data_IF_744066325680
#
_entry.id   IF_744066325680
#
_cell.length_a   1.000
_cell.length_b   1.000
_cell.length_c   1.000
_cell.angle_alpha   90.00
_cell.angle_beta   90.00
_cell.angle_gamma   90.00
#
_symmetry.space_group_name_H-M   'P 1'
#
loop_
_entity.id
_entity.type
_entity.pdbx_description
1 polymer ?
#
# COMPACT_ATOMS: atom_id res chain seq x y z
N UNK A 1 13.93 -4.22 11.54
CA UNK A 1 13.17 -5.35 11.10
C UNK A 1 14.31 -6.03 10.18
N UNK A 2 14.83 -7.26 10.33
CA UNK A 2 15.13 -7.86 9.47
C UNK A 2 13.99 -9.11 9.43
N UNK A 3 13.74 -9.12 8.01
CA UNK A 3 12.51 -9.89 7.38
C UNK A 3 13.27 -11.53 8.06
N UNK A 4 13.21 -12.49 8.56
CA UNK A 4 13.41 -13.90 8.69
C UNK A 4 13.42 -14.90 7.23
N UNK A 5 12.67 -14.24 6.66
CA UNK A 5 12.30 -14.76 5.12
C UNK A 5 13.19 -14.31 3.82
N UNK A 6 14.21 -13.04 4.36
CA UNK A 6 14.86 -12.52 3.33
C UNK A 6 15.72 -12.98 2.33
N UNK A 7 16.68 -13.82 3.05
CA UNK A 7 17.46 -15.02 2.25
C UNK A 7 16.71 -15.61 1.30
N UNK A 8 15.71 -16.69 1.99
CA UNK A 8 14.39 -17.33 0.75
C UNK A 8 14.25 -16.54 -0.13
N UNK A 9 13.76 -15.16 0.05
CA UNK A 9 13.36 -14.07 -0.92
C UNK A 9 14.61 -13.81 -2.12
N UNK A 10 15.47 -13.49 -1.20
CA UNK A 10 16.69 -13.24 -2.29
C UNK A 10 16.98 -14.42 -3.09
N UNK A 11 17.25 -15.71 -2.91
CA UNK A 11 17.09 -17.20 -3.37
C UNK A 11 16.45 -17.07 -4.55
N UNK A 12 14.90 -16.91 -4.25
CA UNK A 12 13.53 -16.76 -5.25
C UNK A 12 14.09 -15.89 -6.30
N UNK A 13 14.43 -14.48 -6.25
CA UNK A 13 14.74 -13.81 -7.30
C UNK A 13 16.00 -13.92 -7.94
N UNK A 14 16.83 -14.83 -7.54
CA UNK A 14 18.02 -15.01 -8.21
C UNK A 14 19.49 -14.10 -7.62
N UNK A 15 18.80 -13.41 -6.53
CA UNK A 15 19.81 -12.17 -6.22
C UNK A 15 20.80 -12.79 -4.92
N UNK A 16 21.90 -12.27 -5.08
CA UNK A 16 22.89 -12.58 -3.85
C UNK A 16 22.90 -11.85 -2.89
N UNK A 17 22.43 -12.55 -1.58
CA UNK A 17 21.77 -11.95 -0.36
C UNK A 17 22.54 -11.42 0.37
N UNK A 18 23.87 -12.50 0.35
CA UNK A 18 25.15 -12.44 1.25
C UNK A 18 25.94 -11.08 0.51
N UNK A 19 26.08 -10.97 -1.01
CA UNK A 19 26.88 -9.75 -1.53
C UNK A 19 25.93 -8.77 -1.31
N UNK A 20 25.16 -8.09 -1.53
CA UNK A 20 23.82 -7.29 -1.09
C UNK A 20 23.88 -6.84 -0.05
N UNK A 21 24.01 -7.46 0.97
CA UNK A 21 23.65 -7.11 2.76
C UNK A 21 25.65 -6.65 3.25
N UNK A 22 26.14 -7.51 2.87
CA UNK A 22 27.59 -7.44 3.49
C UNK A 22 28.69 -7.49 2.13
N UNK A 23 27.93 -6.62 0.99
CA UNK A 23 28.75 -6.09 0.09
C UNK A 23 29.25 -4.80 0.71
N UNK A 24 30.78 -3.99 -0.36
CA UNK A 24 30.66 -2.91 -0.27
C UNK A 24 29.51 -1.61 -0.70
N UNK A 25 29.53 -0.64 0.50
CA UNK A 25 29.21 0.50 0.06
C UNK A 25 29.58 1.26 -0.40
N UNK A 26 29.06 2.20 -1.13
CA UNK A 26 29.67 3.45 -1.85
C UNK A 26 29.56 4.54 -0.50
N UNK A 27 30.94 5.00 -0.26
CA UNK A 27 30.89 5.89 0.92
C UNK A 27 30.19 7.18 0.28
N UNK A 28 29.84 8.01 1.35
CA UNK A 28 29.39 9.25 0.59
C UNK A 28 30.54 10.43 0.28
N UNK A 29 30.64 10.60 -1.07
CA UNK A 29 30.95 11.64 -2.12
C UNK A 29 31.93 10.43 -2.80
N UNK A 30 31.96 9.76 -3.07
CA UNK A 30 32.66 8.61 -3.96
C UNK A 30 31.44 8.75 -5.03
N UNK A 31 32.16 8.41 -6.01
CA UNK A 31 31.73 7.93 -7.50
C UNK A 31 30.94 6.02 -7.36
N UNK A 32 29.91 5.85 -7.54
CA UNK A 32 28.76 4.91 -7.02
C UNK A 32 29.15 3.91 -8.42
N UNK A 33 30.21 2.88 -7.85
CA UNK A 33 31.17 2.35 -8.82
C UNK A 33 30.64 0.86 -8.84
N UNK A 34 31.00 0.69 -7.67
CA UNK A 34 31.55 -0.96 -6.84
C UNK A 34 30.35 -1.58 -5.53
N UNK A 35 29.35 -0.72 -5.69
CA UNK A 35 28.24 -1.26 -5.24
C UNK A 35 27.24 -2.24 -5.48
N UNK A 36 26.66 -3.86 -5.13
CA UNK A 36 26.04 -4.64 -5.22
C UNK A 36 24.80 -4.76 -5.58
N UNK A 37 24.52 -4.10 -6.77
CA UNK A 37 23.03 -3.51 -7.59
C UNK A 37 22.06 -4.58 -7.69
N UNK A 38 20.94 -4.49 -7.62
CA UNK A 38 19.66 -5.80 -8.26
C UNK A 38 19.58 -5.15 -9.40
N UNK A 39 18.84 -5.99 -10.32
CA UNK A 39 18.60 -5.61 -11.66
C UNK A 39 17.10 -5.00 -11.41
N UNK A 40 16.67 -4.49 -12.79
CA UNK A 40 15.05 -4.03 -12.74
C UNK A 40 13.97 -4.68 -12.39
N UNK A 41 14.53 -6.36 -12.87
CA UNK A 41 13.54 -7.48 -12.62
C UNK A 41 13.61 -7.98 -11.12
N UNK A 42 14.65 -7.78 -10.85
CA UNK A 42 14.96 -8.85 -9.22
C UNK A 42 13.74 -7.42 -8.52
N UNK A 43 14.07 -6.25 -8.80
CA UNK A 43 13.32 -4.83 -8.34
C UNK A 43 11.86 -5.21 -8.12
N UNK A 44 11.30 -5.53 -9.28
CA UNK A 44 9.79 -5.52 -9.32
C UNK A 44 9.64 -6.71 -9.10
N UNK A 45 10.03 -8.03 -8.61
CA UNK A 45 9.99 -8.60 -8.40
C UNK A 45 9.87 -9.16 -6.88
N UNK A 46 10.89 -8.25 -6.14
CA UNK A 46 10.67 -7.66 -4.71
C UNK A 46 9.92 -6.86 -4.35
N UNK A 47 9.23 -6.25 -5.24
CA UNK A 47 8.27 -5.32 -5.01
C UNK A 47 6.82 -6.33 -4.82
N UNK A 48 6.65 -6.92 -5.92
CA UNK A 48 5.44 -7.60 -6.13
C UNK A 48 5.62 -8.55 -4.97
N UNK A 49 6.64 -9.35 -4.76
CA UNK A 49 6.50 -10.15 -3.01
C UNK A 49 6.25 -9.06 -1.84
N UNK A 50 6.66 -8.20 -1.86
CA UNK A 50 6.24 -7.23 -1.18
C UNK A 50 5.04 -6.33 -0.84
N UNK A 51 4.28 -6.06 -1.80
CA UNK A 51 2.79 -6.39 -1.99
C UNK A 51 1.95 -7.28 -2.17
N UNK A 52 2.29 -8.33 -2.15
CA UNK A 52 1.48 -10.07 -1.78
C UNK A 52 1.44 -9.88 -0.64
N UNK A 53 2.56 -9.63 0.69
CA UNK A 53 2.57 -9.74 1.76
C UNK A 53 1.89 -8.35 2.47
N UNK A 54 2.22 -7.27 1.86
CA UNK A 54 1.21 -6.37 2.63
C UNK A 54 -0.43 -6.03 1.92
N UNK A 55 -0.86 -7.23 1.26
CA UNK A 55 -2.52 -7.71 1.00
C UNK A 55 -2.34 -8.63 1.81
N UNK A 56 -2.09 -9.55 1.79
CA UNK A 56 -2.23 -10.38 2.87
C UNK A 56 -2.24 -10.13 4.78
N UNK A 57 -1.26 -9.45 4.87
CA UNK A 57 -1.13 -8.50 6.29
C UNK A 57 -2.48 -7.26 6.05
N UNK A 58 -2.68 -6.90 5.56
CA UNK A 58 -4.15 -5.64 5.59
C UNK A 58 -5.03 -6.69 6.10
N UNK A 59 -5.66 -7.72 5.33
CA UNK A 59 -6.53 -8.50 5.28
C UNK A 59 -7.04 -9.02 6.85
N UNK A 60 -5.54 -9.70 7.50
CA UNK A 60 -6.04 -10.03 8.88
C UNK A 60 -5.88 -8.60 9.93
N UNK A 61 -6.02 -7.52 9.53
CA UNK A 61 -6.32 -6.11 10.39
C UNK A 61 -7.56 -5.80 9.96
N UNK A 62 -7.98 -5.75 8.83
CA UNK A 62 -9.64 -5.63 8.23
C UNK A 62 -9.67 -6.30 7.76
N UNK A 63 -10.44 -7.23 7.81
CA UNK A 63 -11.20 -8.62 7.13
C UNK A 63 -12.46 -8.76 6.09
N UNK A 64 -13.35 -7.11 6.33
CA UNK A 64 -14.28 -7.30 6.36
C UNK A 64 -14.94 -6.84 4.62
N UNK A 65 -13.84 -5.95 3.51
CA UNK A 65 -13.79 -5.42 2.85
C UNK A 65 -12.78 -5.57 1.87
N UNK A 66 -12.41 -5.41 0.43
CA UNK A 66 -10.91 -5.43 -0.63
C UNK A 66 -10.29 -4.43 0.36
N UNK A 67 -9.23 -5.30 0.90
CA UNK A 67 -8.21 -4.17 1.18
C UNK A 67 -8.04 -2.85 0.72
N UNK A 68 -8.67 -1.41 1.06
CA UNK A 68 -8.75 -0.82 -0.26
C UNK A 68 -6.94 -0.37 -0.17
N UNK A 69 -6.50 0.67 -1.26
CA UNK A 69 -5.27 0.48 -1.10
C UNK A 69 -4.31 1.39 -0.45
N UNK A 70 -5.35 1.99 0.99
CA UNK A 70 -4.55 2.44 2.12
C UNK A 70 -4.20 1.28 3.11
N UNK A 71 -5.11 0.28 2.99
CA UNK A 71 -5.10 -0.69 4.02
C UNK A 71 -3.79 -1.26 3.83
N UNK A 72 -3.14 -1.71 2.12
CA UNK A 72 -2.34 -1.91 1.54
C UNK A 72 -1.05 -1.36 2.01
N UNK A 73 -0.91 0.25 1.55
CA UNK A 73 -0.38 1.02 1.46
C UNK A 73 0.23 1.03 3.44
N UNK A 74 -0.65 0.90 4.59
CA UNK A 74 -0.52 1.18 6.06
C UNK A 74 0.80 -0.18 6.07
N UNK A 75 -0.28 -2.02 5.75
CA UNK A 75 0.28 -3.03 5.79
C UNK A 75 2.09 -2.92 5.45
N UNK A 76 1.98 -2.11 4.24
CA UNK A 76 3.03 -2.04 3.14
C UNK A 76 4.94 -1.24 4.22
N UNK A 77 4.03 0.00 4.66
CA UNK A 77 4.85 0.75 5.71
C UNK A 77 4.78 0.45 6.93
N UNK A 78 4.05 -0.49 7.88
CA UNK A 78 4.84 -0.60 9.47
C UNK A 78 4.89 -1.96 9.27
N UNK A 79 4.59 -2.83 8.39
CA UNK A 79 4.03 -3.92 8.62
C UNK A 79 2.71 -4.94 9.97
N UNK A 80 1.93 -6.06 9.50
CA UNK A 80 1.57 -6.51 10.08
C UNK A 80 1.25 -5.84 11.67
N UNK A 81 2.32 -6.53 12.64
CA UNK A 81 2.48 -5.76 13.93
C UNK A 81 2.06 -4.53 14.49
N UNK A 82 3.05 -3.80 13.84
CA UNK A 82 2.46 -2.13 14.23
C UNK A 82 1.10 -1.70 13.22
N UNK A 83 0.55 -2.54 12.53
CA UNK A 83 -0.89 -2.23 11.72
C UNK A 83 -1.83 -2.51 12.73
N UNK A 84 -1.65 -3.50 12.93
CA UNK A 84 -2.74 -4.06 14.16
C UNK A 84 -2.98 -3.25 15.84
N UNK A 85 -1.99 -2.47 15.64
CA UNK A 85 -2.31 -1.09 16.85
C UNK A 85 -3.42 -0.58 16.19
N UNK A 86 -3.61 0.08 15.33
CA UNK A 86 -4.84 0.79 14.63
C UNK A 86 -5.87 0.26 14.98
N UNK A 87 -6.64 -0.20 16.10
CA UNK A 87 -7.76 -0.71 16.60
C UNK A 87 -8.87 0.50 16.15
N UNK A 88 -8.92 1.46 16.88
CA UNK A 88 -9.95 2.57 16.14
C UNK A 88 -10.01 2.40 14.82
N UNK A 89 -9.05 2.77 14.27
CA UNK A 89 -8.89 2.80 12.94
C UNK A 89 -9.87 1.65 12.13
N UNK A 90 -9.32 0.79 12.54
CA UNK A 90 -9.70 -0.94 11.91
C UNK A 90 -11.08 -0.99 12.12
N UNK A 91 -11.21 -0.37 13.47
CA UNK A 91 -12.88 -0.54 14.30
C UNK A 91 -13.60 0.26 13.33
N UNK A 92 -13.35 1.72 12.75
CA UNK A 92 -14.29 2.59 11.98
C UNK A 92 -13.67 1.94 10.35
N UNK A 93 -12.88 1.37 10.28
CA UNK A 93 -13.07 0.82 8.61
C UNK A 93 -13.81 -0.26 8.56
N UNK A 94 -14.02 -1.18 9.61
CA UNK A 94 -15.04 -2.37 9.76
C UNK A 94 -16.47 -2.45 9.32
N UNK A 95 -16.73 -1.03 10.30
CA UNK A 95 -17.94 -0.50 10.49
C UNK A 95 -18.31 0.39 9.29
N UNK A 96 -17.17 0.36 8.46
CA UNK A 96 -17.53 1.68 7.21
C UNK A 96 -17.92 2.93 7.53
N UNK A 97 -17.55 3.54 8.57
CA UNK A 97 -17.14 4.59 9.26
C UNK A 97 -16.29 5.46 8.64
N UNK A 98 -15.95 6.02 7.29
CA UNK A 98 -15.16 6.22 6.26
C UNK A 98 -14.66 7.83 7.06
N UNK A 99 -15.44 8.60 6.92
CA UNK A 99 -15.13 10.23 7.59
C UNK A 99 -14.18 10.18 8.95
N UNK A 100 -14.55 9.32 10.05
CA UNK A 100 -14.09 9.09 11.18
C UNK A 100 -13.12 8.28 11.03
N UNK A 101 -12.74 7.41 10.10
CA UNK A 101 -11.61 6.40 10.05
C UNK A 101 -10.63 7.06 9.54
N UNK A 102 -10.93 8.22 8.03
CA UNK A 102 -10.11 8.98 7.72
C UNK A 102 -9.70 10.48 9.14
N UNK A 103 -10.52 10.72 9.82
CA UNK A 103 -9.80 11.65 11.05
C UNK A 103 -9.30 10.40 12.18
N UNK A 104 -9.43 9.79 12.77
CA UNK A 104 -8.29 9.01 13.64
C UNK A 104 -6.77 8.98 12.94
N UNK A 105 -6.61 8.66 11.89
CA UNK A 105 -5.38 8.35 11.12
C UNK A 105 -4.77 9.73 11.43
N UNK A 106 -5.32 10.80 10.99
CA UNK A 106 -5.11 12.26 10.99
C UNK A 106 -3.87 12.10 12.46
N UNK A 107 -4.66 11.71 13.67
CA UNK A 107 -4.37 11.97 14.88
C UNK A 107 -3.30 11.18 15.08
N UNK A 108 -2.87 10.21 14.56
CA UNK A 108 -2.04 8.58 14.79
C UNK A 108 -0.68 8.97 14.89
N UNK A 109 0.39 8.04 15.41
CA UNK A 109 1.31 8.52 14.81
C UNK A 109 2.09 8.53 13.84
N UNK A 110 1.43 7.52 13.14
CA UNK A 110 2.19 7.40 11.46
C UNK A 110 2.25 9.06 10.87
N UNK A 111 0.73 10.00 11.20
CA UNK A 111 0.99 11.39 10.66
C UNK A 111 2.00 12.07 11.59
N UNK A 112 2.73 11.56 12.58
CA UNK A 112 3.99 12.61 12.96
C UNK A 112 4.88 12.07 12.29
N UNK A 113 4.92 10.64 11.68
CA UNK A 113 6.52 10.45 11.04
C UNK A 113 6.75 10.86 9.96
N UNK A 114 5.17 10.49 9.25
CA UNK A 114 5.01 10.60 7.64
C UNK A 114 3.93 11.56 7.10
N UNK A 115 4.00 12.56 7.76
CA UNK A 115 2.76 13.69 7.39
C UNK A 115 2.14 13.71 6.20
N UNK A 116 2.92 13.80 5.12
CA UNK A 116 2.07 14.04 3.85
C UNK A 116 1.55 12.70 3.61
N UNK A 117 2.61 11.43 3.41
CA UNK A 117 1.62 10.16 2.97
C UNK A 117 0.45 9.78 3.91
N UNK A 118 0.81 10.49 5.16
CA UNK A 118 -0.70 10.23 6.09
C UNK A 118 -2.24 10.72 5.48
N UNK A 119 -1.86 12.11 5.80
CA UNK A 119 -2.71 12.68 5.02
C UNK A 119 -3.11 12.89 3.66
N UNK A 120 -2.60 11.94 2.39
CA UNK A 120 -3.05 11.41 1.74
C UNK A 120 -3.89 10.10 2.06
N UNK A 121 -3.46 9.39 2.56
CA UNK A 121 -3.94 8.06 3.27
C UNK A 121 -5.30 8.27 3.88
N UNK A 122 -5.45 9.73 4.66
CA UNK A 122 -6.83 10.16 5.50
C UNK A 122 -7.48 10.60 4.90
N UNK A 123 -7.31 11.44 3.37
CA UNK A 123 -7.91 11.93 2.31
C UNK A 123 -8.60 10.96 1.31
N UNK A 124 -8.02 9.77 1.41
CA UNK A 124 -8.53 8.75 0.50
C UNK A 124 -9.72 7.53 1.15
N UNK A 125 -9.24 7.66 2.76
CA UNK A 125 -9.89 6.76 3.52
C UNK A 125 -11.34 7.93 3.67
N UNK A 126 -11.27 8.79 3.99
CA UNK A 126 -12.17 9.72 4.07
C UNK A 126 -13.43 9.79 3.01
N UNK A 127 -12.66 10.01 1.85
CA UNK A 127 -13.59 9.47 0.32
C UNK A 127 -14.22 8.06 0.50
N UNK A 128 -13.83 7.20 1.26
CA UNK A 128 -14.85 5.81 1.02
C UNK A 128 -14.51 5.57 -0.05
N UNK A 129 -15.14 4.15 -0.37
CA UNK A 129 -15.43 3.23 -1.23
C UNK A 129 -16.58 4.10 -2.11
N UNK A 130 -16.85 5.05 -2.94
CA UNK A 130 -17.56 5.90 -3.72
C UNK A 130 -19.26 6.28 -3.23
N UNK A 131 -19.58 5.67 -1.94
CA UNK A 131 -20.74 5.83 -0.64
C UNK A 131 -20.44 7.20 0.01
N UNK A 132 -20.82 8.30 -1.12
CA UNK A 132 -21.21 9.88 -0.49
C UNK A 132 -22.54 10.03 0.00
N UNK A 133 -22.72 9.34 0.70
CA UNK A 133 -24.29 9.38 1.29
C UNK A 133 -24.25 9.17 3.25
N UNK A 134 -24.87 10.12 3.72
CA UNK A 134 -25.01 10.45 5.17
C UNK A 134 -25.61 9.22 5.98
N UNK A 135 -24.60 8.99 6.68
CA UNK A 135 -25.37 7.88 7.95
C UNK A 135 -26.59 7.52 8.26
N UNK A 136 -27.94 7.08 8.46
CA UNK A 136 -27.08 5.50 8.08
C UNK A 136 -27.82 4.95 6.96
N UNK A 137 -26.73 5.06 5.77
CA UNK A 137 -27.70 3.89 4.65
C UNK A 137 -26.16 3.00 4.46
N UNK A 138 -27.01 1.72 4.27
CA UNK A 138 -25.75 0.80 3.71
C UNK A 138 -24.98 1.14 2.26
N UNK A 139 -23.57 0.98 1.85
CA UNK A 139 -23.08 1.15 0.96
C UNK A 139 -23.58 -0.28 0.30
N UNK A 140 -24.51 0.00 -1.14
CA UNK A 140 -25.29 -1.79 -1.73
C UNK A 140 -23.79 -1.75 -2.55
N UNK A 141 -23.55 -3.01 -2.03
CA UNK A 141 -22.27 -3.64 -2.67
C UNK A 141 -22.20 -4.38 -4.45
N UNK A 142 -22.48 -3.40 -5.39
CA UNK A 142 -23.29 -3.75 -6.80
C UNK A 142 -22.61 -2.53 -6.64
N UNK A 143 -21.70 -2.47 -7.43
CA UNK A 143 -20.90 -1.59 -8.39
C UNK A 143 -19.98 -2.79 -9.20
N UNK A 144 -20.27 -3.24 -10.43
CA UNK A 144 -18.96 -3.97 -11.15
C UNK A 144 -17.70 -2.92 -11.19
N UNK A 145 -16.63 -3.69 -11.64
CA UNK A 145 -15.02 -2.92 -11.81
C UNK A 145 -14.95 -1.88 -12.39
N UNK A 146 -14.33 -1.20 -12.67
CA UNK A 146 -14.22 0.20 -13.35
C UNK A 146 -13.20 -0.48 -14.43
N UNK A 147 -13.83 -1.18 -15.43
CA UNK A 147 -13.33 -1.23 -16.92
C UNK A 147 -12.86 -0.19 -17.59
N UNK A 148 -11.95 -0.20 -18.25
CA UNK A 148 -10.83 1.06 -18.82
C UNK A 148 -11.97 1.90 -19.83
N UNK A 149 -11.97 2.95 -19.55
CA UNK A 149 -13.12 3.83 -20.69
C UNK A 149 -11.99 3.62 -22.07
N UNK A 150 -12.42 3.22 -22.75
CA UNK A 150 -11.85 3.16 -24.53
C UNK A 150 -12.47 4.55 -24.74
N UNK A 151 -11.70 5.48 -25.20
CA UNK A 151 -12.16 6.40 -26.00
C UNK A 151 -12.01 6.04 -27.54
N UNK A 152 -13.40 6.17 -27.60
CA UNK A 152 -14.27 5.36 -29.21
C UNK A 152 -14.15 6.91 -29.81
N UNK A 153 -14.03 7.16 -30.95
CA UNK A 153 -13.82 8.45 -32.05
C UNK A 153 -15.33 8.97 -32.13
N UNK A 154 -15.04 9.92 -32.52
CA UNK A 154 -15.86 10.84 -33.21
C UNK A 154 -15.55 11.11 -34.22
N UNK A 155 -16.49 10.20 -35.30
CA UNK A 155 -16.22 11.20 -37.05
C UNK A 155 -17.08 11.94 -37.29
N UNK A 156 -16.70 13.66 -37.71
CA UNK A 156 -17.76 14.39 -37.87
C UNK A 156 -17.56 14.48 -39.67
N UNK A 157 -19.04 14.27 -39.99
CA UNK A 157 -18.97 14.38 -41.25
C UNK A 157 -19.72 15.66 -41.83
N UNK A 158 -18.86 16.47 -42.19
CA UNK A 158 -19.94 17.76 -42.53
C UNK A 158 -19.96 17.38 -44.09
N UNK A 159 -21.17 17.97 -44.22
CA UNK A 159 -22.21 18.00 -45.77
C UNK A 159 -21.61 19.05 -46.75
#
# INVERSE_FOLDING_TARGET
>A
MENKDALAVFESIKADYNKFMNGPVTKRGDPCNCVPCLTKKQIKLLLDISLKTAIEDARRVVSSQPSTNVMVDMAFNLGRTKFLKFKTFAMLVTRQNWKAAGDDLTVSKLCQQVPRRCMENAKVVRQGCDCSQPYPQACDAQRPPVVAARHKRLAVKVR
#
